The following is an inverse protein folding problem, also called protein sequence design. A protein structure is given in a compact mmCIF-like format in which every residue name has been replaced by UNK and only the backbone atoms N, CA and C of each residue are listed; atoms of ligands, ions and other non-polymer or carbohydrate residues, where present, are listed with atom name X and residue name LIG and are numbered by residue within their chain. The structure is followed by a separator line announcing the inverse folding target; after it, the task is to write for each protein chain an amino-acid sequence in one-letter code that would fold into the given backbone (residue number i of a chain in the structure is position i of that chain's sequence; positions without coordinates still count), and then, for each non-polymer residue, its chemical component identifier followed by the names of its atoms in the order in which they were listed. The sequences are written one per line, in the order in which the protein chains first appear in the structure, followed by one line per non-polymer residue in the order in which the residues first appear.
data_IF_571700837422
#
_entry.id   IF_571700837422
#
_cell.length_a   1.000
_cell.length_b   1.000
_cell.length_c   1.000
_cell.angle_alpha   90.00
_cell.angle_beta   90.00
_cell.angle_gamma   90.00
#
_symmetry.space_group_name_H-M   'P 1'
#
loop_
_entity.id
_entity.type
_entity.pdbx_description
1 polymer ?
#
# COMPACT_ATOMS: atom_id res chain seq x y z
N UNK A 1 5.14 4.96 13.95
CA UNK A 1 6.47 4.27 15.04
C UNK A 1 7.08 3.44 13.79
N UNK A 2 8.43 3.76 14.05
CA UNK A 2 8.89 2.47 13.28
C UNK A 2 9.61 1.99 14.54
N UNK A 3 9.78 0.79 14.53
CA UNK A 3 10.38 -0.02 15.62
C UNK A 3 10.94 -1.54 15.42
N UNK A 4 12.25 -1.60 15.69
CA UNK A 4 12.81 -3.38 15.52
C UNK A 4 11.75 -4.21 16.35
N UNK A 5 11.37 -5.20 15.82
CA UNK A 5 10.35 -6.11 16.52
C UNK A 5 10.81 -7.30 15.74
N UNK A 6 11.65 -8.67 16.81
CA UNK A 6 11.67 -9.87 16.44
C UNK A 6 13.33 -9.78 15.50
N UNK A 7 14.29 -8.57 15.80
CA UNK A 7 15.24 -8.92 15.76
C UNK A 7 15.62 -8.44 13.94
N UNK A 8 14.29 -7.86 13.67
CA UNK A 8 14.20 -7.00 12.17
C UNK A 8 14.09 -5.66 12.53
N UNK A 9 14.57 -4.56 11.30
CA UNK A 9 14.34 -3.63 11.89
C UNK A 9 13.97 -2.91 10.10
N UNK A 10 12.66 -1.80 9.94
CA UNK A 10 12.74 -1.68 9.02
C UNK A 10 13.39 -0.64 8.42
N UNK A 11 13.85 -0.86 6.76
CA UNK A 11 14.59 -0.30 6.20
C UNK A 11 13.61 1.10 5.38
N UNK A 12 14.11 2.25 5.64
CA UNK A 12 13.97 3.11 5.28
C UNK A 12 15.41 4.07 3.55
N UNK A 13 14.45 3.42 2.10
CA UNK A 13 15.37 3.95 1.34
C UNK A 13 15.24 5.60 0.79
N UNK A 14 14.39 6.07 1.41
CA UNK A 14 13.93 7.49 1.02
C UNK A 14 12.54 7.58 0.31
N UNK A 15 11.76 7.05 1.73
CA UNK A 15 9.75 7.31 1.81
C UNK A 15 9.50 9.07 1.16
N UNK A 16 8.76 9.33 0.57
CA UNK A 16 8.54 10.80 0.46
C UNK A 16 7.87 11.18 1.83
N UNK A 17 6.89 10.29 2.88
CA UNK A 17 6.05 10.38 3.47
C UNK A 17 6.29 9.52 4.52
N UNK A 18 5.93 9.73 5.56
CA UNK A 18 5.68 8.33 6.52
C UNK A 18 4.44 9.16 7.80
N UNK A 19 3.33 9.10 8.06
CA UNK A 19 2.75 9.60 8.93
C UNK A 19 3.08 9.18 10.06
N UNK A 20 2.97 10.44 10.99
CA UNK A 20 3.51 10.00 12.61
C UNK A 20 2.68 8.64 13.20
N UNK A 21 1.76 8.73 13.13
CA UNK A 21 0.85 7.91 13.07
C UNK A 21 0.36 6.40 13.08
N UNK A 22 1.44 6.39 11.78
CA UNK A 22 1.37 4.97 11.09
C UNK A 22 2.75 4.16 11.82
N UNK A 23 2.24 2.72 11.79
CA UNK A 23 3.25 1.65 12.17
C UNK A 23 3.78 1.08 11.50
N UNK A 24 5.32 0.93 11.30
CA UNK A 24 6.29 0.50 10.65
C UNK A 24 7.21 -0.48 11.18
N UNK A 25 6.96 -1.96 11.29
CA UNK A 25 7.91 -3.09 12.39
C UNK A 25 8.33 -4.08 11.77
N UNK A 26 9.17 -4.75 12.28
CA UNK A 26 9.69 -5.52 11.70
C UNK A 26 10.46 -5.25 10.16
N UNK A 27 10.64 -6.55 9.79
CA UNK A 27 11.54 -6.92 8.20
C UNK A 27 10.51 -6.21 7.02
N UNK A 28 10.37 -4.66 7.07
CA UNK A 28 9.97 -3.61 6.21
C UNK A 28 10.83 -2.61 4.91
N UNK A 29 11.22 -2.63 4.08
CA UNK A 29 11.76 -2.02 2.94
C UNK A 29 10.40 -0.79 2.18
N UNK A 30 11.17 0.55 2.30
CA UNK A 30 10.15 1.05 2.34
C UNK A 30 11.38 2.16 1.06
N UNK A 31 10.54 1.69 -0.16
CA UNK A 31 11.36 2.41 -1.41
C UNK A 31 11.17 3.71 -1.65
N UNK A 32 12.07 4.31 -2.46
CA UNK A 32 12.19 6.01 -2.83
C UNK A 32 10.78 6.10 -3.09
N UNK A 33 10.56 7.71 -2.84
CA UNK A 33 9.22 8.17 -2.95
C UNK A 33 7.80 7.50 -2.41
N UNK A 34 7.92 6.36 -2.04
CA UNK A 34 6.74 5.90 -1.48
C UNK A 34 6.32 6.63 0.00
N UNK A 35 4.57 6.04 -0.10
CA UNK A 35 4.35 7.15 1.16
C UNK A 35 3.27 6.08 2.08
N UNK A 36 3.40 6.75 3.61
CA UNK A 36 2.35 5.83 4.17
C UNK A 36 1.81 6.51 5.13
N UNK A 37 1.00 6.51 5.29
CA UNK A 37 -0.83 7.21 5.40
C UNK A 37 -0.79 7.18 7.27
N UNK A 38 -1.64 7.94 7.58
CA UNK A 38 -1.93 8.25 8.86
C UNK A 38 -2.98 6.89 9.66
N UNK A 39 -2.55 6.28 10.04
CA UNK A 39 -2.96 5.16 11.13
C UNK A 39 -2.47 3.59 10.11
N UNK A 40 -2.16 4.07 8.87
CA UNK A 40 -1.53 2.29 8.58
C UNK A 40 -0.19 1.65 9.43
N UNK A 41 -0.47 0.33 9.05
CA UNK A 41 -0.21 -0.55 10.24
C UNK A 41 0.60 -1.37 8.61
N UNK A 42 1.96 -1.18 8.77
CA UNK A 42 3.42 -2.44 7.93
C UNK A 42 3.77 -3.39 9.14
N UNK A 43 3.00 -4.83 9.47
CA UNK A 43 3.92 -5.62 10.48
C UNK A 43 4.81 -6.45 9.71
N UNK A 44 6.10 -6.40 9.36
CA UNK A 44 7.07 -7.17 9.01
C UNK A 44 7.46 -7.89 10.07
N UNK A 45 6.92 -8.88 11.30
CA UNK A 45 7.41 -9.89 12.19
C UNK A 45 7.42 -10.77 11.81
N UNK A 46 6.57 -11.40 10.76
CA UNK A 46 6.71 -13.05 10.43
C UNK A 46 7.07 -13.37 9.42
N UNK A 47 7.62 -11.97 8.21
CA UNK A 47 7.77 -12.52 6.97
C UNK A 47 8.09 -10.67 6.03
N UNK A 48 9.38 -10.46 5.41
CA UNK A 48 9.69 -9.98 4.75
C UNK A 48 8.39 -8.74 3.72
N UNK A 49 8.33 -7.77 3.67
CA UNK A 49 7.56 -6.71 3.33
C UNK A 49 8.62 -5.32 2.63
N UNK A 50 8.07 -5.35 1.42
CA UNK A 50 8.37 -4.97 0.06
C UNK A 50 7.77 -3.47 -0.34
N UNK A 51 7.58 -2.16 -0.35
CA UNK A 51 7.05 -1.43 -0.91
C UNK A 51 7.50 -0.52 -1.25
N UNK A 52 7.11 -0.50 -3.44
CA UNK A 52 7.94 -0.33 -4.44
C UNK A 52 8.11 1.20 -4.09
N UNK A 53 8.64 1.61 -5.19
CA UNK A 53 8.71 3.30 -5.73
C UNK A 53 7.64 3.78 -6.14
N UNK A 54 6.86 4.99 -5.18
CA UNK A 54 6.09 6.07 -5.40
C UNK A 54 4.79 5.12 -5.13
N UNK A 55 4.96 4.08 -4.12
CA UNK A 55 3.54 2.84 -4.00
C UNK A 55 3.16 3.86 -2.48
N UNK A 56 1.97 3.85 -2.40
CA UNK A 56 1.15 4.60 -1.58
C UNK A 56 0.68 3.83 -0.66
N UNK A 57 0.22 3.44 0.63
CA UNK A 57 -0.52 2.61 1.54
C UNK A 57 -1.23 4.12 2.48
N UNK A 58 -2.77 3.62 1.98
CA UNK A 58 -2.90 5.03 2.42
C UNK A 58 -3.62 4.54 4.18
N UNK A 59 -4.55 5.73 4.05
CA UNK A 59 -4.92 5.44 5.82
C UNK A 59 -5.64 4.48 6.52
N UNK A 60 -5.42 3.90 7.71
CA UNK A 60 -5.76 3.06 8.00
C UNK A 60 -5.30 1.30 7.34
N UNK A 61 -4.49 1.17 6.02
CA UNK A 61 -4.42 -0.27 5.49
C UNK A 61 -3.54 -0.94 6.20
N UNK A 62 -3.51 -1.84 6.21
CA UNK A 62 -2.92 -3.07 7.21
C UNK A 62 -2.32 -4.04 6.20
N UNK A 63 -1.10 -3.98 6.63
CA UNK A 63 -0.35 -5.17 5.57
C UNK A 63 0.44 -6.34 6.46
N UNK A 64 0.12 -7.28 6.69
CA UNK A 64 0.56 -8.47 7.13
C UNK A 64 0.69 -9.61 6.58
N UNK A 65 1.23 -10.68 7.26
CA UNK A 65 1.76 -12.55 6.38
C UNK A 65 1.68 -12.78 7.09
N UNK A 66 1.49 -14.09 7.09
CA UNK A 66 1.59 -15.47 8.05
C UNK A 66 3.52 -15.87 8.06
N UNK A 67 3.75 -16.62 9.21
CA UNK A 67 5.05 -17.23 9.12
C UNK A 67 5.70 -17.70 7.30
N UNK A 68 6.69 -17.28 7.19
CA UNK A 68 7.21 -17.80 5.87
C UNK A 68 6.49 -17.42 4.78
N UNK A 69 5.13 -16.44 4.88
CA UNK A 69 4.71 -15.20 3.85
C UNK A 69 5.52 -14.79 3.65
N UNK A 70 5.01 -13.30 2.22
CA UNK A 70 5.90 -12.13 2.10
C UNK A 70 4.82 -11.41 1.55
N UNK A 71 4.93 -9.93 1.60
CA UNK A 71 4.56 -8.85 0.78
C UNK A 71 5.12 -8.41 -0.11
N UNK A 72 4.98 -8.22 -1.26
CA UNK A 72 5.73 -7.57 -2.49
C UNK A 72 4.51 -6.44 -3.36
N UNK A 73 4.88 -5.21 -2.46
CA UNK A 73 4.14 -3.88 -3.86
C UNK A 73 5.32 -3.79 -4.61
N UNK A 74 4.67 -3.66 -6.12
CA UNK A 74 5.41 -2.97 -7.44
C UNK A 74 5.57 -1.87 -6.99
N UNK A 75 6.41 -0.97 -8.16
CA UNK A 75 6.10 0.42 -8.14
C UNK A 75 5.12 0.95 -8.35
N UNK A 76 4.53 2.09 -8.21
CA UNK A 76 3.21 2.76 -8.42
C UNK A 76 1.85 2.51 -8.06
N UNK A 77 2.08 1.27 -6.83
CA UNK A 77 0.87 0.73 -6.13
C UNK A 77 -0.28 1.98 -5.79
N UNK A 78 -1.48 1.48 -5.94
CA UNK A 78 -2.06 2.02 -4.76
C UNK A 78 -2.54 1.06 -3.56
N UNK A 79 -2.80 1.25 -2.38
CA UNK A 79 -3.41 0.72 -1.58
C UNK A 79 -4.33 1.60 -0.64
N UNK A 80 -5.43 1.35 -1.45
CA UNK A 80 -6.37 2.25 -0.60
C UNK A 80 -7.04 2.07 0.79
N UNK A 81 -7.66 3.36 1.20
CA UNK A 81 -7.63 3.39 2.69
C UNK A 81 -8.72 2.33 3.37
N UNK A 82 -8.01 1.99 4.50
CA UNK A 82 -8.74 0.70 4.79
C UNK A 82 -8.83 -0.68 4.13
N UNK A 83 -7.63 -0.66 3.33
CA UNK A 83 -7.80 -2.02 2.91
C UNK A 83 -6.83 -3.08 3.24
N UNK A 84 -6.68 -4.13 3.22
CA UNK A 84 -5.98 -5.39 3.72
C UNK A 84 -4.88 -6.29 2.84
N UNK A 85 -3.86 -6.41 3.29
CA UNK A 85 -3.22 -7.17 2.06
C UNK A 85 -1.78 -8.18 2.92
N UNK A 86 -3.17 -9.13 3.20
CA UNK A 86 -2.35 -10.39 3.70
C UNK A 86 -1.40 -11.87 2.95
N UNK A 87 -0.53 -11.30 3.44
CA UNK A 87 0.10 -12.68 2.19
C UNK A 87 0.10 -12.29 0.75
N UNK A 88 0.28 -11.28 0.31
CA UNK A 88 -0.13 -11.20 -1.47
C UNK A 88 1.12 -10.54 -2.33
N UNK A 89 0.94 -10.96 -3.60
CA UNK A 89 1.66 -9.88 -4.55
C UNK A 89 0.88 -8.80 -4.88
N UNK A 90 1.11 -7.63 -5.61
CA UNK A 90 0.28 -6.86 -6.39
C UNK A 90 1.66 -6.30 -7.41
N UNK A 91 1.04 -6.02 -8.09
CA UNK A 91 2.37 -5.86 -9.13
C UNK A 91 2.04 -4.21 -9.73
N UNK A 92 3.17 -3.90 -10.66
CA UNK A 92 3.61 -2.46 -10.97
C UNK A 92 2.06 -1.99 -11.19
N UNK A 93 1.67 -0.32 -11.12
CA UNK A 93 0.94 0.17 -11.51
C UNK A 93 -0.55 0.04 -11.28
N UNK A 94 -0.61 -1.17 -10.20
CA UNK A 94 -2.04 -1.43 -9.78
C UNK A 94 -3.08 -0.47 -8.51
N UNK A 95 -4.14 -0.48 -8.96
CA UNK A 95 -4.68 0.02 -7.56
C UNK A 95 -5.95 -1.28 -6.63
N UNK A 96 -5.68 -1.36 -5.65
CA UNK A 96 -6.43 -1.58 -4.62
C UNK A 96 -7.04 -0.94 -3.88
N UNK A 97 -8.17 -0.86 -4.00
CA UNK A 97 -9.63 -0.34 -3.61
C UNK A 97 -10.11 -0.22 -2.45
N UNK A 98 -10.27 1.14 -1.72
CA UNK A 98 -10.63 1.16 -0.41
C UNK A 98 -11.69 0.11 0.25
N UNK A 99 -11.02 -0.47 1.39
CA UNK A 99 -11.53 -1.48 2.24
C UNK A 99 -11.75 -3.13 1.54
N UNK A 100 -10.86 -3.30 0.76
CA UNK A 100 -10.59 -4.46 -0.50
C UNK A 100 -9.32 -4.99 1.00
N UNK A 101 -9.62 -6.40 0.62
CA UNK A 101 -8.95 -7.59 1.05
C UNK A 101 -8.45 -8.68 0.14
N UNK A 102 -7.25 -8.95 0.53
CA UNK A 102 -6.19 -9.39 -0.48
C UNK A 102 -5.85 -11.03 0.57
N UNK A 103 -6.28 -11.98 0.11
CA UNK A 103 -5.55 -12.95 1.05
C UNK A 103 -4.59 -13.42 0.76
N UNK A 104 -3.84 -14.50 1.55
CA UNK A 104 -2.33 -15.42 1.40
C UNK A 104 -2.61 -15.79 0.03
N UNK A 105 -1.00 -15.49 -0.61
CA UNK A 105 -0.36 -16.44 -1.53
C UNK A 105 -1.28 -15.50 -3.03
N UNK A 106 -2.53 -15.10 -2.26
CA UNK A 106 -2.77 -14.21 -4.22
C UNK A 106 -1.63 -13.06 -4.54
N UNK A 107 -2.02 -12.86 -6.35
CA UNK A 107 -1.32 -12.52 -7.14
C UNK A 107 -2.19 -11.49 -8.00
N UNK A 108 -2.03 -9.76 -7.49
CA UNK A 108 -2.38 -9.44 -9.06
C UNK A 108 -1.31 -9.00 -9.38
N UNK A 109 -1.77 -9.28 -10.51
CA UNK A 109 -0.98 -8.89 -12.07
C UNK A 109 -0.72 -7.39 -11.91
N UNK A 110 0.18 -6.43 -13.09
CA UNK A 110 0.54 -4.88 -13.54
C UNK A 110 -0.62 -4.36 -14.05
N UNK A 111 -1.16 -3.20 -13.73
CA UNK A 111 -2.30 -2.27 -14.19
C UNK A 111 -3.57 -2.97 -13.79
N UNK A 112 -3.72 -3.52 -12.61
CA UNK A 112 -5.16 -4.16 -12.24
C UNK A 112 -5.57 -3.17 -11.37
N UNK A 113 -7.41 -3.09 -11.56
CA UNK A 113 -7.68 -2.20 -10.64
C UNK A 113 -9.08 -3.68 -9.78
N UNK A 114 -8.24 -3.65 -8.40
CA UNK A 114 -9.31 -3.99 -6.95
C UNK A 114 -10.38 -2.77 -6.78
N UNK A 115 -11.86 -3.68 -6.72
CA UNK A 115 -12.49 -2.78 -6.51
C UNK A 115 -12.83 -2.33 -5.01
N UNK A 116 -13.74 -1.31 -4.68
CA UNK A 116 -13.79 -1.26 -3.51
C UNK A 116 -14.35 -2.13 -3.07
N UNK A 117 -13.71 -2.62 -1.29
CA UNK A 117 -14.25 -3.50 -0.58
C UNK A 117 -14.55 -5.12 -0.93
N UNK A 118 -13.88 -5.42 -2.40
CA UNK A 118 -13.58 -6.75 -3.20
C UNK A 118 -12.75 -8.03 -2.43
N UNK A 119 -12.90 -8.84 -2.09
CA UNK A 119 -11.94 -10.19 -1.72
C UNK A 119 -11.60 -11.25 -2.39
N UNK A 120 -10.39 -10.68 -2.78
CA UNK A 120 -9.52 -11.49 -3.75
C UNK A 120 -9.13 -13.13 -2.57
N UNK A 121 -9.78 -14.14 -2.84
CA UNK A 121 -9.07 -15.18 -2.26
C UNK A 121 -7.98 -16.02 -2.16
N UNK A 122 -7.40 -16.82 -1.13
CA UNK A 122 -6.25 -17.06 -1.18
C UNK A 122 -5.34 -17.94 -2.17
N UNK A 123 -4.33 -17.73 -2.70
CA UNK A 123 -3.75 -18.28 -4.08
C UNK A 123 -4.37 -18.17 -5.25
N UNK A 124 -5.14 -16.98 -5.24
CA UNK A 124 -5.80 -16.26 -6.51
C UNK A 124 -5.32 -15.12 -7.37
N UNK A 125 -5.15 -15.80 -8.59
CA UNK A 125 -4.59 -14.83 -9.62
C UNK A 125 -5.29 -14.01 -10.50
N UNK A 126 -4.64 -12.99 -10.51
CA UNK A 126 -5.67 -11.86 -11.22
C UNK A 126 -4.54 -11.43 -12.06
N UNK A 127 -5.03 -11.71 -13.75
CA UNK A 127 -4.39 -11.14 -14.98
C UNK A 127 -3.79 -9.54 -14.48
N UNK A 128 -2.53 -9.78 -15.34
CA UNK A 128 -1.88 -8.27 -15.93
C UNK A 128 -3.74 -7.55 -16.70
N UNK A 129 -3.74 -6.04 -16.28
CA UNK A 129 -4.93 -5.06 -17.65
C UNK A 129 -5.99 -5.73 -17.09
N UNK A 130 -6.33 -6.30 -15.64
CA UNK A 130 -7.98 -6.32 -15.73
C UNK A 130 -8.21 -5.74 -14.14
N UNK A 131 -10.03 -5.87 -14.13
CA UNK A 131 -10.59 -5.58 -13.42
C UNK A 131 -11.36 -6.16 -12.71
N UNK A 132 -11.16 -6.42 -11.32
CA UNK A 132 -11.76 -7.64 -10.76
C UNK A 132 -12.73 -6.76 -9.54
N UNK A 133 -13.61 -7.31 -9.34
CA UNK A 133 -14.61 -7.23 -8.21
C UNK A 133 -15.25 -8.02 -7.21
N UNK A 134 -15.83 -7.56 -6.08
CA UNK A 134 -17.16 -8.35 -5.82
C UNK A 134 -16.17 -9.44 -4.20
N UNK A 135 -16.93 -10.05 -3.78
CA UNK A 135 -16.92 -10.93 -2.61
C UNK A 135 -17.88 -12.60 -2.83
N UNK A 136 -16.54 -13.49 -3.35
CA UNK A 136 -15.33 -13.69 -3.73
C UNK A 136 -14.74 -12.75 -5.60
N UNK A 137 -13.97 -11.94 -5.06
CA UNK A 137 -13.36 -10.58 -6.45
C UNK A 137 -13.26 -12.04 -7.36
N UNK A 138 -14.20 -11.75 -8.88
CA UNK A 138 -13.99 -11.71 -10.07
C UNK A 138 -13.91 -10.52 -11.03
N UNK A 139 -12.94 -11.40 -12.13
CA UNK A 139 -12.44 -10.64 -13.21
C UNK A 139 -13.99 -10.24 -14.20
N UNK A 140 -13.94 -9.02 -14.19
CA UNK A 140 -15.62 -8.34 -14.83
C UNK A 140 -15.10 -7.90 -16.31
N UNK A 141 -13.86 -7.62 -16.34
CA UNK A 141 -13.40 -6.95 -17.59
C UNK A 141 -11.71 -6.15 -17.73
N UNK A 142 -11.34 -6.33 -18.90
CA UNK A 142 -10.26 -5.22 -19.06
C UNK A 142 -10.14 -3.68 -18.46
N UNK A 143 -9.07 -3.57 -17.95
CA UNK A 143 -9.11 -2.48 -17.54
C UNK A 143 -8.82 -1.40 -18.51
N UNK A 144 -9.90 -0.54 -19.00
CA UNK A 144 -9.69 0.40 -20.03
C UNK A 144 -8.36 1.54 -19.49
N UNK A 145 -7.76 2.03 -20.90
CA UNK A 145 -6.39 2.92 -21.15
C UNK A 145 -6.41 4.05 -19.70
N UNK A 146 -8.02 4.78 -19.98
CA UNK A 146 -8.34 5.85 -18.96
C UNK A 146 -8.52 5.03 -17.52
N UNK A 147 -8.59 4.56 -17.18
CA UNK A 147 -8.75 4.11 -15.69
C UNK A 147 -6.92 3.24 -15.39
N UNK A 148 -6.29 2.71 -16.11
CA UNK A 148 -4.49 2.45 -15.31
C UNK A 148 -3.91 3.64 -15.85
N UNK A 149 -4.28 5.05 -16.48
CA UNK A 149 -3.17 6.41 -16.84
C UNK A 149 -3.94 6.63 -14.95
N UNK A 150 -5.26 7.16 -14.66
CA UNK A 150 -5.94 7.04 -14.05
C UNK A 150 -5.46 6.48 -12.51
N UNK A 151 -4.68 5.48 -12.44
CA UNK A 151 -4.26 4.73 -11.08
C UNK A 151 -2.63 5.52 -11.30
N UNK A 152 -1.86 5.65 -12.14
CA UNK A 152 -0.84 6.05 -12.46
C UNK A 152 -0.69 7.27 -11.76
N UNK A 153 -1.79 8.55 -12.54
CA UNK A 153 -1.35 9.36 -11.81
C UNK A 153 -1.58 9.83 -10.68
N UNK A 154 -2.58 9.07 -9.72
CA UNK A 154 -2.80 9.15 -8.22
C UNK A 154 -1.93 8.58 -7.57
N UNK A 155 -1.25 7.43 -8.01
CA UNK A 155 0.39 7.30 -7.09
C UNK A 155 1.30 8.28 -7.17
N UNK A 156 1.20 9.01 -8.40
CA UNK A 156 2.46 10.24 -8.97
C UNK A 156 1.83 11.30 -7.85
N UNK A 157 0.80 12.14 -7.46
CA UNK A 157 -0.48 12.75 -6.75
C UNK A 157 -0.03 12.29 -4.80
N UNK A 158 0.50 11.41 -4.79
CA UNK A 158 0.42 10.78 -3.41
C UNK A 158 1.73 10.94 -3.41
N UNK A 159 2.74 10.83 -3.99
CA UNK A 159 4.27 11.33 -4.15
C UNK A 159 4.34 12.92 -3.23
N UNK A 160 3.58 13.86 -4.39
CA UNK A 160 3.33 15.11 -4.28
C UNK A 160 2.90 15.76 -2.74
N UNK A 161 1.39 15.22 -2.63
CA UNK A 161 1.07 14.75 -1.48
C UNK A 161 1.73 14.71 -0.29
N UNK A 162 2.48 13.74 0.20
CA UNK A 162 2.99 12.96 0.97
C UNK A 162 4.69 13.94 1.08
N UNK A 163 4.90 15.13 0.31
CA UNK A 163 5.87 16.07 0.37
C UNK A 163 5.32 16.89 1.25
N UNK A 164 4.20 17.57 0.96
CA UNK A 164 3.71 18.26 1.57
C UNK A 164 3.09 18.64 2.87
N UNK A 165 2.52 16.86 2.94
CA UNK A 165 1.94 16.42 4.33
C UNK A 165 3.79 16.91 5.52
N UNK A 166 4.33 15.67 4.72
CA UNK A 166 6.29 15.91 5.57
C UNK A 166 5.94 17.73 5.75
N UNK A 167 5.89 18.43 5.59
CA UNK A 167 6.57 20.07 5.46
C UNK A 167 5.36 20.72 6.10
N UNK A 168 4.41 20.15 7.04
CA UNK A 168 3.35 20.67 7.52
C UNK A 168 3.80 21.07 9.27
N UNK A 169 3.03 22.09 9.70
CA UNK A 169 3.45 22.96 10.86
C UNK A 169 2.10 22.31 11.26
N UNK A 170 2.35 21.83 12.71
CA UNK A 170 0.94 21.39 13.97
C UNK A 170 0.47 22.98 14.12
N UNK A 171 -0.68 23.02 13.97
CA UNK A 171 -1.55 24.00 15.02
C UNK A 171 -1.27 25.07 16.02
N UNK A 172 -0.97 23.40 16.74
CA UNK A 172 -0.16 24.41 18.53
C UNK A 172 1.15 25.27 18.44
N UNK A 173 1.93 24.70 17.55
CA UNK A 173 3.45 25.28 16.76
C UNK A 173 3.23 26.61 16.34
N UNK A 174 2.13 26.90 15.66
CA UNK A 174 1.74 28.25 14.95
C UNK A 174 1.32 29.42 15.95
N UNK A 175 0.32 29.13 17.01
CA UNK A 175 0.07 30.19 18.17
C UNK A 175 1.44 30.67 19.09
N UNK A 176 2.31 30.19 18.89
CA UNK A 176 3.37 30.59 20.30
C UNK A 176 4.08 31.75 19.02
N UNK A 177 3.85 32.20 17.81
CA UNK A 177 4.17 33.56 17.08
C UNK A 177 3.64 34.47 16.80
N UNK A 178 2.41 34.60 17.72
CA UNK A 178 1.44 36.34 18.06
C UNK A 178 2.11 36.83 19.05
#
# INVERSE_FOLDING_TARGET
MFASVCGKTPCDEGAAFVADTAVVVGDVTLKPGCTVWYGAVIRGDEGPIVIGENTNVQDNAVLHCDPGGQITLGRDVTIGHGAIVHGAEVGEGSLVGMHATLLNGCKVGRHCIIGAGALVPEGKVIPDGTVAVGVPARVVKDAAEAQTAAAGYNAIAYVNLGREHAAAIPLESAKSEE
#
